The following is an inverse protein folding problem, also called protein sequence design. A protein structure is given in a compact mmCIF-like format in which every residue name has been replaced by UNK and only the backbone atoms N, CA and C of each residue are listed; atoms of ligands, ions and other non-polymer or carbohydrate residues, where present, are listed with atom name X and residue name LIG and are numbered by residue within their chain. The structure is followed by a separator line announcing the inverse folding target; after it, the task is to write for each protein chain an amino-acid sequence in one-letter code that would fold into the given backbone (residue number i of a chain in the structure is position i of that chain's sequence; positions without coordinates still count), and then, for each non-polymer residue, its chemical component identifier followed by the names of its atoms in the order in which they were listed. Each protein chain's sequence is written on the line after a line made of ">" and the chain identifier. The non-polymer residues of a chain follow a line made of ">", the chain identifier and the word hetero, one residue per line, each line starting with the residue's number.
data_IF_805221203385
#
_entry.id   IF_805221203385
#
_cell.length_a   1.000
_cell.length_b   1.000
_cell.length_c   1.000
_cell.angle_alpha   90.00
_cell.angle_beta   90.00
_cell.angle_gamma   90.00
#
_symmetry.space_group_name_H-M   'P 1'
#
loop_
_entity.id
_entity.type
_entity.pdbx_description
1 polymer ?
#
# COMPACT_ATOMS: atom_id res chain seq x y z
N UNK A 1 -2.08 15.95 -17.90
CA UNK A 1 -3.02 14.84 -17.42
C UNK A 1 -2.27 14.00 -18.28
N UNK A 2 -2.43 13.47 -19.89
CA UNK A 2 -0.68 12.37 -19.92
C UNK A 2 0.95 12.47 -19.37
N UNK A 3 1.74 13.12 -18.90
CA UNK A 3 2.50 13.53 -18.08
C UNK A 3 2.27 13.29 -16.93
N UNK A 4 0.69 13.83 -16.25
CA UNK A 4 0.90 13.03 -14.81
C UNK A 4 0.64 11.35 -15.12
N UNK A 5 0.01 11.19 -15.85
CA UNK A 5 -0.58 9.55 -16.00
C UNK A 5 1.21 8.84 -16.50
N UNK A 6 2.00 9.17 -17.16
CA UNK A 6 3.23 8.73 -16.88
C UNK A 6 3.88 8.45 -15.49
N UNK A 7 4.21 9.68 -14.89
CA UNK A 7 4.36 10.04 -13.51
C UNK A 7 3.91 8.80 -12.59
N UNK A 8 2.72 9.03 -12.76
CA UNK A 8 1.89 7.98 -11.45
C UNK A 8 2.17 6.56 -11.77
N UNK A 9 2.59 6.18 -13.14
CA UNK A 9 2.45 4.44 -13.65
C UNK A 9 4.04 4.25 -12.79
N UNK A 10 4.96 5.23 -12.71
CA UNK A 10 6.53 5.43 -12.09
C UNK A 10 6.17 4.85 -10.57
N UNK A 11 5.59 5.89 -9.94
CA UNK A 11 5.07 5.89 -8.31
C UNK A 11 4.36 4.66 -8.28
N UNK A 12 3.48 4.32 -8.65
CA UNK A 12 2.65 2.99 -8.58
C UNK A 12 3.10 1.94 -8.81
N UNK A 13 4.12 1.75 -9.52
CA UNK A 13 5.41 0.18 -9.46
C UNK A 13 6.35 0.38 -8.29
N UNK A 14 6.26 1.58 -7.80
CA UNK A 14 7.44 1.92 -6.55
C UNK A 14 6.59 1.75 -5.24
N UNK A 15 5.75 2.05 -5.20
CA UNK A 15 4.21 1.18 -4.29
C UNK A 15 4.06 -0.02 -3.67
N UNK A 16 4.35 -0.44 -4.95
CA UNK A 16 3.94 -2.06 -5.57
C UNK A 16 5.23 -3.12 -4.84
N UNK A 17 6.46 -2.64 -5.40
CA UNK A 17 7.28 -3.23 -4.97
C UNK A 17 7.75 -3.01 -3.42
N UNK A 18 7.34 -1.79 -2.49
CA UNK A 18 7.26 -1.63 -1.19
C UNK A 18 6.31 -2.40 -0.64
N UNK A 19 4.94 -2.57 -0.78
CA UNK A 19 3.91 -3.61 -0.17
C UNK A 19 4.45 -4.94 -0.57
N UNK A 20 4.92 -5.42 -1.37
CA UNK A 20 5.87 -6.56 -1.70
C UNK A 20 6.91 -6.94 -0.76
N UNK A 21 7.63 -5.72 -0.29
CA UNK A 21 9.05 -6.29 0.46
C UNK A 21 7.92 -6.27 1.80
N UNK A 22 7.11 -5.58 2.28
CA UNK A 22 6.45 -5.69 3.73
C UNK A 22 5.77 -7.28 3.73
N UNK A 23 5.04 -7.22 3.05
CA UNK A 23 4.10 -8.64 2.45
C UNK A 23 5.47 -10.36 3.00
N UNK A 24 6.59 -9.60 2.49
CA UNK A 24 7.19 -10.87 2.63
C UNK A 24 7.94 -10.86 3.85
N UNK A 25 8.03 -9.48 4.39
CA UNK A 25 8.51 -9.20 6.07
C UNK A 25 7.80 -9.69 6.85
N UNK A 26 6.23 -9.27 6.39
CA UNK A 26 5.72 -10.16 7.48
C UNK A 26 4.57 -11.48 7.61
N UNK A 27 5.53 -12.26 6.32
CA UNK A 27 5.32 -13.44 5.76
C UNK A 27 6.39 -14.34 6.63
N UNK A 28 7.53 -13.41 6.65
CA UNK A 28 8.81 -14.58 7.64
C UNK A 28 8.56 -14.44 9.19
N UNK A 29 7.39 -12.84 9.88
CA UNK A 29 6.78 -13.56 11.29
C UNK A 29 6.20 -14.41 11.29
N UNK A 30 5.23 -14.34 10.15
CA UNK A 30 4.42 -15.77 10.16
C UNK A 30 5.14 -17.50 10.22
N UNK A 31 5.90 -17.21 9.67
CA UNK A 31 6.95 -18.32 9.73
C UNK A 31 6.91 -18.56 11.12
N UNK A 32 7.86 -17.47 11.06
CA UNK A 32 8.43 -17.66 12.87
C UNK A 32 7.23 -18.02 13.97
N UNK A 33 6.22 -17.51 13.67
CA UNK A 33 5.18 -17.89 14.30
C UNK A 33 4.23 -19.32 14.33
N UNK A 34 4.76 -19.51 12.87
CA UNK A 34 4.13 -21.30 12.52
C UNK A 34 5.79 -22.39 12.92
N UNK A 35 6.38 -21.49 13.45
CA UNK A 35 7.53 -22.57 13.79
C UNK A 35 8.24 -23.30 12.85
N UNK A 36 7.94 -22.65 11.88
CA UNK A 36 8.96 -22.97 9.87
C UNK A 36 10.34 -22.55 10.29
N UNK A 37 10.39 -21.27 10.76
CA UNK A 37 11.92 -20.38 11.02
C UNK A 37 12.05 -20.12 12.52
N UNK A 38 13.39 -20.14 13.04
CA UNK A 38 13.57 -20.18 14.09
C UNK A 38 13.44 -18.34 14.96
N UNK A 39 12.89 -18.21 16.25
CA UNK A 39 12.86 -17.54 16.91
C UNK A 39 14.53 -16.60 17.16
N UNK A 40 14.41 -15.83 16.26
CA UNK A 40 15.80 -15.18 16.17
C UNK A 40 15.38 -13.39 16.88
N UNK A 41 15.47 -13.21 18.29
CA UNK A 41 15.15 -11.87 19.02
C UNK A 41 15.32 -10.23 18.05
N UNK A 42 16.55 -9.89 17.48
CA UNK A 42 17.03 -8.80 16.85
C UNK A 42 16.33 -8.87 15.60
N UNK A 43 16.37 -10.00 14.74
CA UNK A 43 15.62 -10.34 13.43
C UNK A 43 13.96 -9.77 13.65
N UNK A 44 13.82 -10.47 14.56
CA UNK A 44 11.83 -10.32 14.66
C UNK A 44 11.34 -9.07 15.09
N UNK A 45 12.56 -8.28 16.47
CA UNK A 45 12.17 -6.54 16.69
C UNK A 45 12.23 -5.87 15.37
N UNK A 46 13.43 -6.34 14.50
CA UNK A 46 13.47 -4.87 13.38
C UNK A 46 12.22 -5.89 12.29
N UNK A 47 11.73 -6.72 12.23
CA UNK A 47 10.71 -6.77 11.07
C UNK A 47 9.66 -5.87 11.51
N UNK A 48 9.34 -6.22 12.69
CA UNK A 48 8.09 -6.01 13.56
C UNK A 48 8.07 -4.09 13.42
N UNK A 49 9.59 -3.44 13.13
CA UNK A 49 9.32 -2.33 13.28
C UNK A 49 9.23 -1.72 12.02
N UNK A 50 9.59 -2.65 10.66
CA UNK A 50 9.48 -1.95 9.47
C UNK A 50 7.55 -2.26 8.93
N UNK A 51 6.71 -2.40 9.68
CA UNK A 51 5.37 -2.72 9.71
C UNK A 51 4.83 -1.49 9.42
N UNK A 52 4.55 -0.93 8.44
CA UNK A 52 4.30 0.64 7.91
C UNK A 52 3.75 0.32 6.56
N UNK A 53 3.23 1.82 6.20
CA UNK A 53 1.76 1.65 5.40
C UNK A 53 2.47 2.62 4.06
N UNK A 54 3.09 2.12 2.99
CA UNK A 54 3.64 2.59 1.94
C UNK A 54 1.73 2.82 0.64
N UNK A 55 1.40 3.95 0.79
CA UNK A 55 0.14 4.11 0.58
C UNK A 55 0.49 4.96 -0.86
N UNK A 56 -0.63 4.95 -1.70
CA UNK A 56 -0.42 5.84 -3.57
C UNK A 56 -1.48 7.14 -3.16
N UNK A 57 -1.25 7.78 -3.55
CA UNK A 57 -1.80 9.57 -4.11
C UNK A 57 -1.48 9.81 -5.38
N UNK A 58 -2.01 9.70 -6.04
CA UNK A 58 -2.01 10.26 -7.91
C UNK A 58 -2.08 11.54 -7.94
N UNK A 59 -1.48 12.25 -9.13
CA UNK A 59 -1.36 13.54 -9.58
C UNK A 59 -2.82 13.54 -10.38
N UNK A 60 -3.29 14.83 -9.78
CA UNK A 60 -4.76 15.41 -10.47
C UNK A 60 -5.01 16.72 -10.98
N UNK A 61 -3.78 17.55 -10.85
CA UNK A 61 -3.85 18.64 -10.99
C UNK A 61 -4.07 19.07 -12.10
N UNK A 62 -3.99 18.59 -13.41
CA UNK A 62 -4.14 18.90 -14.77
C UNK A 62 -5.81 18.30 -15.50
N UNK A 63 -5.67 16.97 -14.59
CA UNK A 63 -7.22 16.49 -14.63
C UNK A 63 -8.39 17.22 -13.93
N UNK A 64 -8.09 18.40 -12.69
CA UNK A 64 -9.43 18.74 -12.37
C UNK A 64 -9.04 20.25 -12.89
N UNK A 65 -8.02 20.57 -13.38
CA UNK A 65 -8.13 21.89 -13.89
C UNK A 65 -8.50 21.90 -15.79
N UNK A 66 -8.77 20.90 -16.19
CA UNK A 66 -9.93 20.16 -17.56
C UNK A 66 -11.03 20.29 -17.34
N UNK A 67 -11.56 19.72 -16.32
CA UNK A 67 -13.14 19.18 -16.08
C UNK A 67 -13.28 20.74 -15.42
N UNK A 68 -12.87 21.50 -14.91
CA UNK A 68 -12.92 23.04 -14.26
C UNK A 68 -13.26 23.72 -14.96
N UNK A 69 -12.55 23.90 -16.02
CA UNK A 69 -12.32 25.14 -17.11
C UNK A 69 -13.39 24.20 -18.51
N UNK A 70 -14.15 23.32 -17.96
CA UNK A 70 -15.06 22.55 -19.54
C UNK A 70 -14.53 21.72 -20.09
N UNK A 71 -13.06 21.93 -20.57
CA UNK A 71 -12.24 21.68 -21.73
C UNK A 71 -12.50 20.27 -21.79
N UNK A 72 -12.43 19.21 -20.81
CA UNK A 72 -12.72 17.83 -20.76
C UNK A 72 -14.28 17.87 -21.32
N UNK A 73 -15.45 18.42 -20.81
CA UNK A 73 -16.92 18.29 -21.46
C UNK A 73 -16.70 18.51 -23.03
N UNK A 74 -15.94 19.88 -23.38
CA UNK A 74 -15.65 20.09 -24.61
C UNK A 74 -15.66 19.48 -25.78
N UNK A 75 -14.47 18.40 -25.28
CA UNK A 75 -13.74 17.04 -26.11
C UNK A 75 -14.91 16.16 -26.31
N UNK A 76 -15.30 15.98 -27.43
CA UNK A 76 -16.66 14.82 -27.81
C UNK A 76 -16.33 13.72 -26.45
N UNK A 77 -17.64 12.94 -26.79
CA UNK A 77 -17.72 12.03 -25.86
C UNK A 77 -16.94 10.61 -26.62
N UNK A 78 -15.50 10.86 -26.41
CA UNK A 78 -14.60 9.56 -27.15
C UNK A 78 -14.37 8.87 -26.30
N UNK A 79 -13.88 7.52 -26.62
CA UNK A 79 -13.66 6.30 -25.73
C UNK A 79 -12.54 6.88 -24.87
N UNK A 80 -11.37 7.87 -24.88
CA UNK A 80 -10.26 8.61 -24.20
C UNK A 80 -11.12 8.96 -22.73
N UNK A 81 -11.74 10.10 -23.43
CA UNK A 81 -12.43 10.76 -22.18
C UNK A 81 -12.94 10.09 -21.14
N UNK A 82 -13.86 9.20 -21.59
CA UNK A 82 -14.24 8.03 -20.67
C UNK A 82 -13.46 7.65 -19.93
N UNK A 83 -12.19 6.73 -20.58
CA UNK A 83 -10.96 5.84 -19.47
C UNK A 83 -10.46 7.40 -18.76
N UNK A 84 -9.98 8.37 -19.06
CA UNK A 84 -9.49 8.98 -17.94
C UNK A 84 -10.57 9.28 -17.11
N UNK A 85 -11.69 9.58 -17.24
CA UNK A 85 -12.55 9.91 -16.15
C UNK A 85 -12.90 8.78 -15.06
N UNK A 86 -12.91 7.53 -16.37
CA UNK A 86 -12.96 6.27 -15.12
C UNK A 86 -11.50 5.85 -13.88
N UNK A 87 -10.51 6.80 -14.56
CA UNK A 87 -8.99 5.95 -14.14
C UNK A 87 -9.07 7.11 -13.20
N UNK A 88 -9.48 8.68 -12.83
CA UNK A 88 -9.24 9.49 -11.86
C UNK A 88 -10.45 9.55 -10.99
N UNK A 89 -11.85 9.50 -11.64
CA UNK A 89 -12.82 9.23 -10.86
C UNK A 89 -13.79 7.69 -9.94
N UNK A 90 -13.01 7.04 -10.70
CA UNK A 90 -12.98 5.61 -10.00
C UNK A 90 -11.58 4.83 -9.29
N UNK A 91 -10.46 4.60 -10.54
CA UNK A 91 -9.93 3.85 -9.83
C UNK A 91 -8.87 4.70 -8.77
N UNK A 92 -8.26 6.11 -8.96
CA UNK A 92 -8.07 6.75 -7.83
C UNK A 92 -8.46 6.73 -6.34
N UNK A 93 -9.74 7.12 -6.78
CA UNK A 93 -10.83 7.59 -5.46
C UNK A 93 -11.16 5.79 -4.62
N UNK A 94 -10.80 5.29 -5.40
CA UNK A 94 -11.02 3.49 -4.84
C UNK A 94 -9.37 3.19 -4.48
N UNK A 95 -8.35 3.69 -4.61
CA UNK A 95 -7.05 3.26 -4.47
C UNK A 95 -6.89 4.06 -2.94
N UNK A 96 -7.10 5.34 -3.13
CA UNK A 96 -7.07 6.36 -1.96
C UNK A 96 -7.69 6.00 -0.96
N UNK A 97 -9.11 5.35 -0.72
CA UNK A 97 -9.93 5.24 0.31
C UNK A 97 -9.70 3.07 0.80
N UNK A 98 -8.48 2.84 -0.20
CA UNK A 98 -7.62 1.39 0.40
C UNK A 98 -6.93 1.81 0.89
N UNK A 99 -6.00 2.86 0.63
CA UNK A 99 -4.82 3.33 1.26
C UNK A 99 -5.07 3.95 2.63
N UNK A 100 -5.98 4.66 2.92
CA UNK A 100 -6.63 5.11 4.00
C UNK A 100 -7.02 4.00 5.66
N UNK A 101 -7.58 2.76 4.98
CA UNK A 101 -7.93 1.90 5.41
C UNK A 101 -6.23 0.77 5.67
N UNK A 102 -5.76 1.09 5.00
CA UNK A 102 -4.26 0.26 5.59
C UNK A 102 -3.87 1.17 6.47
N UNK A 103 -3.31 2.44 5.86
CA UNK A 103 -2.87 3.31 7.16
C UNK A 103 -3.51 3.06 8.82
N UNK A 104 -4.53 3.08 8.84
CA UNK A 104 -5.37 2.97 10.01
C UNK A 104 -5.42 1.58 10.63
N UNK A 105 -5.08 0.74 9.80
CA UNK A 105 -4.89 -0.83 9.95
C UNK A 105 -2.99 -0.81 10.75
N UNK A 106 -2.28 -0.35 9.83
CA UNK A 106 -1.21 -0.03 10.48
C UNK A 106 -1.02 0.71 12.30
N UNK A 107 -1.34 1.70 12.09
CA UNK A 107 -1.96 2.56 13.46
C UNK A 107 -2.45 1.90 14.37
N UNK A 108 -3.58 1.03 13.69
CA UNK A 108 -4.46 0.03 14.81
C UNK A 108 -3.45 -1.07 15.44
N UNK A 109 -2.38 -1.13 14.76
CA UNK A 109 -1.51 -2.60 14.84
C UNK A 109 -0.41 -2.11 15.72
N UNK A 110 0.09 -0.41 15.16
CA UNK A 110 1.10 -0.55 16.10
C UNK A 110 0.65 0.10 17.45
N UNK A 111 -0.78 0.40 17.70
CA UNK A 111 -0.97 0.54 19.06
C UNK A 111 -1.14 -0.58 19.76
N UNK A 112 -1.98 -1.23 19.09
CA UNK A 112 -2.50 -2.61 20.05
C UNK A 112 -1.74 -3.84 20.19
N UNK A 113 -0.66 -3.82 19.65
CA UNK A 113 0.35 -5.43 18.91
C UNK A 113 1.92 -4.71 19.04
N UNK A 114 1.84 -4.10 17.97
CA UNK A 114 3.51 -3.84 18.08
C UNK A 114 4.47 -3.12 19.51
N UNK A 115 3.38 -2.15 20.03
CA UNK A 115 4.12 -1.36 20.93
C UNK A 115 4.60 -1.75 22.29
N UNK A 116 4.61 -3.03 22.57
CA UNK A 116 5.48 -4.29 23.34
C UNK A 116 6.74 -4.01 23.17
N UNK A 117 6.93 -3.98 21.38
CA UNK A 117 8.11 -4.22 20.77
C UNK A 117 8.93 -2.98 21.29
N UNK A 118 8.45 -1.84 21.29
CA UNK A 118 8.94 -0.60 20.81
C UNK A 118 10.43 0.03 22.07
N UNK A 119 10.20 -0.62 23.05
CA UNK A 119 12.09 -1.02 23.90
C UNK A 119 12.65 -1.33 23.12
N UNK A 120 12.58 -2.62 22.96
CA UNK A 120 13.90 -2.98 21.77
C UNK A 120 14.04 -2.64 20.77
N UNK A 121 12.88 -2.17 20.13
CA UNK A 121 12.82 -0.87 18.82
C UNK A 121 14.03 0.21 18.61
N UNK A 122 13.75 0.67 19.84
CA UNK A 122 14.53 1.80 20.30
C UNK A 122 15.84 1.96 20.97
N UNK A 123 16.35 0.47 20.89
CA UNK A 123 17.62 0.05 21.89
C UNK A 123 17.39 0.35 23.45
N UNK A 124 16.48 0.40 23.65
CA UNK A 124 16.42 0.73 25.70
C UNK A 124 17.40 -0.55 26.67
N UNK A 125 17.57 -0.35 27.41
CA UNK A 125 18.24 -1.24 28.57
C UNK A 125 17.23 -2.13 29.18
N UNK A 126 17.56 -3.10 29.33
CA UNK A 126 17.00 -4.39 30.84
C UNK A 126 15.67 -4.64 29.95
N UNK A 127 15.78 -5.49 28.52
CA UNK A 127 14.86 -6.10 27.95
C UNK A 127 14.48 -7.35 28.17
N UNK A 128 12.98 -7.30 28.73
CA UNK A 128 12.58 -8.72 28.72
C UNK A 128 12.26 -9.43 27.27
N UNK A 129 13.32 -10.17 27.04
CA UNK A 129 13.15 -10.38 25.93
C UNK A 129 12.35 -12.55 26.14
N UNK A 130 12.69 -13.16 27.59
CA UNK A 130 11.44 -14.00 27.49
C UNK A 130 9.82 -13.64 27.69
N UNK A 131 9.39 -12.74 28.01
CA UNK A 131 8.31 -12.13 28.17
C UNK A 131 7.65 -11.64 26.52
N UNK A 132 8.65 -10.86 25.79
CA UNK A 132 8.27 -10.70 24.53
C UNK A 132 8.38 -11.70 23.20
N UNK A 133 9.13 -12.92 24.01
CA UNK A 133 9.05 -13.91 22.92
C UNK A 133 7.99 -14.59 23.12
N UNK A 134 7.24 -14.47 24.17
CA UNK A 134 5.95 -15.13 24.71
C UNK A 134 4.90 -15.02 24.68
N UNK A 135 5.02 -13.43 23.96
CA UNK A 135 3.88 -12.24 23.51
C UNK A 135 4.16 -12.62 22.18
N UNK A 136 4.51 -12.43 21.32
CA UNK A 136 4.84 -13.04 19.95
C UNK A 136 4.32 -14.01 19.69
N UNK A 137 4.60 -15.21 20.40
CA UNK A 137 3.18 -16.68 20.27
C UNK A 137 2.03 -16.46 20.23
N UNK A 138 1.49 -15.87 20.70
CA UNK A 138 0.19 -15.07 21.80
C UNK A 138 -0.76 -15.06 20.51
N UNK A 139 -2.28 -15.46 20.49
CA UNK A 139 -2.81 -15.29 19.74
C UNK A 139 -3.32 -13.85 19.57
N UNK A 140 -3.24 -13.02 20.78
CA UNK A 140 -3.11 -11.50 20.20
C UNK A 140 -2.82 -10.69 19.19
N UNK A 141 -1.20 -10.79 19.55
CA UNK A 141 -0.16 -10.63 18.78
C UNK A 141 -0.40 -11.32 16.90
N UNK A 142 -0.05 -12.61 17.14
CA UNK A 142 -0.85 -13.54 15.70
C UNK A 142 -1.57 -12.80 14.86
N UNK A 143 -3.05 -12.83 16.04
CA UNK A 143 -4.28 -12.03 15.35
C UNK A 143 -3.98 -10.84 14.36
N UNK A 144 -3.66 -10.32 15.25
CA UNK A 144 -3.19 -8.70 14.97
C UNK A 144 -2.33 -8.45 13.50
N UNK A 145 -1.42 -9.32 13.25
CA UNK A 145 -0.27 -9.43 12.31
C UNK A 145 -1.75 -10.19 11.19
N UNK A 146 -2.01 -10.88 11.26
CA UNK A 146 -2.61 -11.66 10.04
C UNK A 146 -4.18 -10.32 9.45
N UNK A 147 -4.45 -9.85 10.31
CA UNK A 147 -5.48 -8.73 10.10
C UNK A 147 -4.83 -7.50 9.51
N UNK A 148 -3.45 -7.37 9.52
CA UNK A 148 -2.64 -6.18 8.57
C UNK A 148 -1.97 -6.83 7.32
N UNK A 149 -1.84 -7.83 7.73
CA UNK A 149 -0.79 -8.92 6.69
C UNK A 149 -2.55 -9.12 5.35
N UNK A 150 -3.27 -9.94 6.07
CA UNK A 150 -4.49 -9.92 4.65
C UNK A 150 -4.75 -8.84 4.43
N UNK A 151 -5.22 -7.94 4.89
CA UNK A 151 -5.44 -6.57 3.95
C UNK A 151 -4.46 -6.01 3.13
N UNK A 152 -3.18 -5.77 3.75
CA UNK A 152 -2.14 -5.99 2.67
C UNK A 152 -2.40 -6.49 1.14
N UNK A 153 -2.00 -7.80 1.75
CA UNK A 153 -1.59 -8.74 0.89
C UNK A 153 -2.86 -8.85 -0.16
N UNK A 154 -3.61 -9.09 0.19
CA UNK A 154 -5.03 -9.22 -0.90
C UNK A 154 -5.94 -8.24 -1.29
N UNK A 155 -6.30 -6.97 -0.51
CA UNK A 155 -7.22 -6.00 -0.58
C UNK A 155 -6.26 -4.92 -0.96
N UNK A 156 -5.38 -4.30 -0.54
CA UNK A 156 -4.54 -3.45 -1.25
C UNK A 156 -3.60 -3.56 -2.48
N UNK A 157 -2.89 -4.56 -2.44
CA UNK A 157 -2.28 -5.11 -3.64
C UNK A 157 -3.29 -5.43 -5.04
N UNK A 158 -4.24 -6.17 -4.98
CA UNK A 158 -5.43 -6.51 -5.90
C UNK A 158 -5.71 -4.60 -6.36
N UNK A 159 -5.60 -3.71 -5.53
CA UNK A 159 -6.31 -2.38 -5.81
C UNK A 159 -5.03 -1.13 -6.55
N UNK A 160 -4.18 -1.77 -6.28
CA UNK A 160 -2.67 -1.26 -6.89
C UNK A 160 -2.57 -1.67 -8.23
N UNK A 161 -2.84 -2.77 -8.43
CA UNK A 161 -2.71 -3.73 -9.87
C UNK A 161 -4.00 -3.20 -10.67
N UNK A 162 -4.92 -3.44 -10.16
CA UNK A 162 -5.90 -2.92 -10.89
C UNK A 162 -5.91 -1.26 -11.31
N UNK A 163 -5.58 -0.35 -10.16
CA UNK A 163 -5.32 1.03 -10.90
C UNK A 163 -4.30 1.04 -11.83
N UNK A 164 -2.76 0.14 -11.78
CA UNK A 164 -2.11 0.36 -12.59
C UNK A 164 -2.12 0.26 -13.92
N UNK A 165 -3.20 -0.95 -13.97
CA UNK A 165 -3.58 -1.70 -15.60
C UNK A 165 -4.21 -0.82 -16.52
N UNK A 166 -5.22 0.26 -15.55
CA UNK A 166 -5.95 1.89 -15.99
C UNK A 166 -5.34 2.18 -16.52
N UNK A 167 -4.08 2.76 -15.52
CA UNK A 167 -3.38 4.20 -16.28
C UNK A 167 -2.86 3.71 -17.23
N UNK A 168 -2.04 2.09 -17.02
CA UNK A 168 -1.81 1.33 -18.75
C UNK A 168 -2.48 1.78 -20.06
N UNK A 169 -3.59 1.50 -19.89
CA UNK A 169 -4.74 1.36 -20.85
C UNK A 169 -4.67 3.20 -21.10
N UNK A 170 -4.53 4.09 -20.17
CA UNK A 170 -5.20 5.68 -20.55
C UNK A 170 -3.79 6.22 -21.46
N UNK A 171 -2.67 5.76 -20.67
CA UNK A 171 -1.16 5.79 -21.29
C UNK A 171 -1.30 5.61 -22.62
N UNK A 172 -1.48 3.95 -22.91
CA UNK A 172 -1.71 3.69 -24.42
C UNK A 172 -2.68 4.09 -25.21
N UNK A 173 -4.21 4.82 -24.47
CA UNK A 173 -4.81 5.61 -25.18
C UNK A 173 -4.29 7.09 -25.88
N UNK A 174 -3.61 7.38 -25.34
CA UNK A 174 -3.15 9.19 -25.37
C UNK A 174 -2.22 9.48 -25.96
N UNK A 175 -1.16 8.25 -26.21
CA UNK A 175 -0.08 8.02 -27.04
C UNK A 175 -0.75 7.78 -28.30
N UNK A 176 -1.41 6.78 -28.61
CA UNK A 176 -2.42 6.59 -30.28
C UNK A 176 -2.86 7.70 -30.67
N UNK A 177 -3.57 8.77 -29.57
CA UNK A 177 -4.31 10.61 -30.00
C UNK A 177 -3.35 11.22 -30.08
N UNK A 178 -2.01 11.36 -29.81
CA UNK A 178 -1.10 12.28 -30.05
C UNK A 178 0.19 11.90 -30.86
N UNK A 179 0.18 10.53 -31.58
CA UNK A 179 1.11 10.48 -32.74
C UNK A 179 0.53 9.29 -33.75
N UNK A 180 -0.59 9.68 -33.82
CA UNK A 180 -1.46 9.27 -35.11
C UNK A 180 -2.23 10.60 -35.32
#
# INVERSE_FOLDING_TARGET
>A
IHIEVKADIVNIDSIISSNQNHIENEEYLLSVINKKEKFHFDKVVNSIATITSPTFFGNNAAYSSSVASGRFNTASHNQISNQISNLYEHYYKRLVLNGDLLDQRAVDFNRDYSIKFYRPIYNQNNIDTVSLKTYFYSKNFHNGLLRNHHFRKVNYMKRLFQTREQMVKVDNHLNNHFYN
#
